data_IF_127774930384
#
_entry.id   IF_127774930384
#
_cell.length_a   1.000
_cell.length_b   1.000
_cell.length_c   1.000
_cell.angle_alpha   90.00
_cell.angle_beta   90.00
_cell.angle_gamma   90.00
#
_symmetry.space_group_name_H-M   'P 1'
#
loop_
_entity.id
_entity.type
_entity.pdbx_description
1 polymer ?
#
# COMPACT_ATOMS: atom_id res chain seq x y z
N UNK A 1 -16.89 -11.74 -7.30
CA UNK A 1 -16.12 -10.40 -6.66
C UNK A 1 -16.17 -10.45 -5.24
N UNK A 2 -14.81 -9.56 -5.14
CA UNK A 2 -14.30 -9.35 -3.72
C UNK A 2 -15.57 -8.35 -3.07
N UNK A 3 -15.53 -8.51 -1.30
CA UNK A 3 -16.29 -7.26 -0.69
C UNK A 3 -15.40 -6.09 -0.83
N UNK A 4 -15.99 -4.79 -1.27
CA UNK A 4 -15.12 -3.73 -1.53
C UNK A 4 -14.84 -3.13 -0.38
N UNK A 5 -13.50 -2.78 -0.14
CA UNK A 5 -12.87 -2.10 0.67
C UNK A 5 -12.61 -0.68 0.80
N UNK A 6 -12.59 -0.62 -0.44
CA UNK A 6 -13.07 1.38 -0.34
C UNK A 6 -12.65 2.16 -2.05
N UNK A 7 -12.34 3.28 -2.45
CA UNK A 7 -11.65 3.42 -3.33
C UNK A 7 -10.78 4.69 -3.07
N UNK A 8 -9.44 4.47 -3.74
CA UNK A 8 -8.43 5.12 -3.38
C UNK A 8 -8.43 6.06 -5.21
N UNK A 9 -7.05 6.90 -5.35
CA UNK A 9 -6.62 7.90 -5.93
C UNK A 9 -6.95 7.14 -7.51
N UNK A 10 -6.54 5.87 -7.44
CA UNK A 10 -6.31 5.15 -9.01
C UNK A 10 -7.37 4.45 -9.18
N UNK A 11 -8.11 3.89 -8.24
CA UNK A 11 -9.52 3.13 -8.33
C UNK A 11 -10.37 2.33 -7.34
N UNK A 12 -10.67 1.23 -7.46
CA UNK A 12 -11.27 0.35 -6.53
C UNK A 12 -10.73 -0.45 -5.48
N UNK A 13 -10.67 -0.73 -4.38
CA UNK A 13 -10.15 -1.88 -3.71
C UNK A 13 -11.05 -2.69 -3.05
N UNK A 14 -10.54 -3.96 -3.23
CA UNK A 14 -11.47 -5.46 -2.73
C UNK A 14 -10.87 -5.89 -2.09
N UNK A 15 -11.50 -6.83 -0.85
CA UNK A 15 -11.34 -8.18 -0.39
C UNK A 15 -11.28 -8.92 -1.31
N UNK A 16 -10.56 -9.91 -1.37
CA UNK A 16 -10.63 -11.29 -2.08
C UNK A 16 -10.30 -12.54 -1.42
N UNK A 17 -10.84 -13.68 -1.98
CA UNK A 17 -10.00 -15.31 -1.07
C UNK A 17 -9.48 -15.72 -2.87
N UNK A 18 -8.01 -15.88 -2.60
CA UNK A 18 -7.34 -16.17 -3.72
C UNK A 18 -7.48 -18.30 -3.59
N UNK A 19 -8.75 -18.84 -4.45
CA UNK A 19 -8.59 -20.09 -4.43
C UNK A 19 -7.51 -20.70 -4.67
N UNK A 20 -6.42 -20.37 -5.66
CA UNK A 20 -5.38 -21.23 -5.79
C UNK A 20 -4.35 -21.50 -4.92
N UNK A 21 -4.26 -20.10 -3.50
CA UNK A 21 -3.71 -20.35 -2.73
C UNK A 21 -3.98 -20.79 -1.36
N UNK A 22 -5.07 -21.45 -1.55
CA UNK A 22 -5.76 -22.59 -0.40
C UNK A 22 -6.92 -21.44 0.28
N UNK A 23 -7.75 -20.66 -0.12
CA UNK A 23 -8.23 -19.65 0.29
C UNK A 23 -7.92 -18.44 1.23
N UNK A 24 -6.93 -17.89 1.41
CA UNK A 24 -5.79 -17.15 1.68
C UNK A 24 -7.03 -15.88 1.03
N UNK A 25 -6.89 -14.86 1.85
CA UNK A 25 -7.31 -13.44 1.57
C UNK A 25 -6.31 -12.29 1.00
N UNK A 26 -6.87 -12.04 0.29
CA UNK A 26 -5.59 -11.12 -0.85
C UNK A 26 -6.48 -9.82 -1.27
N UNK A 27 -5.79 -8.58 -1.09
CA UNK A 27 -6.60 -7.15 -1.45
C UNK A 27 -6.41 -7.21 -3.00
N UNK A 28 -7.45 -7.03 -3.70
CA UNK A 28 -7.21 -6.38 -5.62
C UNK A 28 -7.47 -5.30 -5.44
N UNK A 29 -6.61 -4.51 -6.08
CA UNK A 29 -6.50 -3.34 -6.58
C UNK A 29 -7.10 -3.23 -8.11
N UNK A 30 -8.44 -2.33 -8.55
CA UNK A 30 -8.70 -2.39 -9.64
C UNK A 30 -8.49 -1.22 -10.35
N UNK A 31 -7.37 -0.99 -11.42
CA UNK A 31 -7.37 0.30 -11.78
C UNK A 31 -8.24 0.96 -12.62
N UNK A 32 -8.96 2.08 -11.71
CA UNK A 32 -9.94 2.82 -12.41
C UNK A 32 -10.22 4.25 -11.83
N UNK A 33 -9.38 5.10 -12.62
CA UNK A 33 -9.11 6.49 -12.31
C UNK A 33 -10.25 7.28 -12.53
N UNK A 34 -10.72 8.29 -11.87
CA UNK A 34 -11.93 9.28 -12.33
C UNK A 34 -10.96 10.18 -13.04
N UNK A 35 -10.13 10.52 -13.87
CA UNK A 35 -9.53 11.56 -14.66
C UNK A 35 -9.77 11.40 -15.98
N UNK A 36 -9.79 12.88 -16.80
CA UNK A 36 -10.16 13.36 -18.28
C UNK A 36 -8.76 14.07 -18.40
N UNK A 37 -8.56 13.70 -19.93
CA UNK A 37 -7.10 13.84 -20.39
C UNK A 37 -6.25 12.57 -20.50
N UNK A 38 -6.18 12.83 -21.78
CA UNK A 38 -4.51 11.61 -21.92
C UNK A 38 -4.03 11.33 -21.28
N UNK A 39 -3.26 12.72 -21.11
CA UNK A 39 -1.77 12.93 -20.46
C UNK A 39 -1.54 12.76 -18.86
N UNK A 40 -3.05 13.45 -18.44
CA UNK A 40 -3.26 12.64 -17.28
C UNK A 40 -3.59 10.97 -16.77
N UNK A 41 -4.41 10.55 -17.25
CA UNK A 41 -4.24 9.03 -17.87
C UNK A 41 -3.04 8.22 -17.70
N UNK A 42 -2.38 8.50 -19.11
CA UNK A 42 -1.08 7.87 -18.88
C UNK A 42 -0.22 8.05 -17.45
N UNK A 43 -0.66 9.07 -17.34
CA UNK A 43 0.91 9.57 -15.38
C UNK A 43 -0.43 8.65 -14.52
N UNK A 44 -1.33 8.24 -14.58
CA UNK A 44 -2.10 7.36 -13.55
C UNK A 44 -1.96 6.25 -13.81
N UNK A 45 -1.86 5.99 -15.01
CA UNK A 45 -1.23 4.33 -15.39
C UNK A 45 0.52 4.32 -15.19
N UNK A 46 1.03 4.86 -15.01
CA UNK A 46 1.90 4.87 -14.72
C UNK A 46 2.46 4.68 -13.07
N UNK A 47 2.01 5.78 -12.71
CA UNK A 47 1.91 5.61 -10.98
C UNK A 47 1.38 4.06 -10.51
N UNK A 48 0.28 3.64 -10.98
CA UNK A 48 -0.37 2.57 -10.77
C UNK A 48 0.62 0.47 -10.88
N UNK A 49 1.01 1.00 -11.85
CA UNK A 49 2.53 0.39 -12.70
C UNK A 49 3.40 0.34 -11.73
N UNK A 50 4.05 1.72 -11.22
CA UNK A 50 5.05 1.59 -9.87
C UNK A 50 4.49 1.38 -8.87
N UNK A 51 3.35 1.26 -8.16
CA UNK A 51 3.33 0.56 -7.11
C UNK A 51 3.43 -0.66 -7.15
N UNK A 52 2.98 -1.22 -8.23
CA UNK A 52 3.40 -2.69 -8.43
C UNK A 52 5.23 -3.36 -8.66
N UNK A 53 5.82 -2.20 -8.99
CA UNK A 53 6.92 -2.23 -9.27
C UNK A 53 8.11 -2.02 -7.44
N UNK A 54 7.58 -1.14 -7.03
CA UNK A 54 8.22 -1.03 -5.20
C UNK A 54 7.62 -1.94 -4.30
N UNK A 55 6.00 -2.53 -4.59
CA UNK A 55 6.34 -3.61 -3.98
C UNK A 55 7.08 -4.74 -4.33
N UNK A 56 7.35 -5.07 -5.21
CA UNK A 56 8.40 -6.74 -6.03
C UNK A 56 9.95 -5.55 -5.92
N UNK A 57 10.22 -4.85 -5.30
CA UNK A 57 11.56 -4.44 -5.22
C UNK A 57 12.14 -4.96 -4.17
N UNK A 58 10.82 -4.13 -2.93
CA UNK A 58 10.89 -4.40 -1.59
C UNK A 58 10.42 -5.49 -1.38
N UNK A 59 10.26 -7.03 -1.51
CA UNK A 59 9.56 -8.30 -1.73
C UNK A 59 9.49 -8.99 -0.53
N UNK A 60 9.00 -9.65 0.22
CA UNK A 60 8.88 -9.88 1.02
C UNK A 60 9.30 -9.53 2.36
N UNK A 61 8.51 -9.12 3.66
CA UNK A 61 8.85 -8.12 4.65
C UNK A 61 7.94 -8.51 5.94
N UNK A 62 8.14 -8.89 6.70
CA UNK A 62 7.10 -8.51 8.03
C UNK A 62 5.85 -7.56 8.25
N UNK A 63 6.81 -6.19 7.99
CA UNK A 63 6.28 -4.85 7.87
C UNK A 63 5.47 -4.16 6.55
N UNK A 64 5.47 -4.91 5.01
CA UNK A 64 5.17 -4.35 4.09
C UNK A 64 4.53 -5.97 3.53
N UNK A 65 3.00 -5.15 2.66
CA UNK A 65 2.15 -6.37 2.20
C UNK A 65 3.18 -6.94 0.82
N UNK A 66 3.07 -8.34 0.90
CA UNK A 66 3.86 -8.62 0.04
C UNK A 66 3.20 -8.59 -1.44
N UNK A 67 3.69 -8.27 -2.66
CA UNK A 67 2.85 -8.19 -4.24
C UNK A 67 2.81 -10.19 -4.50
N UNK A 68 1.46 -10.13 -4.72
CA UNK A 68 1.06 -11.26 -5.31
C UNK A 68 0.80 -11.36 -6.51
N UNK A 69 0.41 -10.51 -7.22
CA UNK A 69 0.30 -10.59 -8.55
C UNK A 69 0.02 -8.78 -9.27
N UNK A 70 0.35 -9.14 -10.28
CA UNK A 70 0.11 -7.44 -11.24
C UNK A 70 -0.32 -8.00 -12.70
N UNK A 71 -1.42 -7.30 -13.31
CA UNK A 71 -1.94 -8.07 -14.66
C UNK A 71 -2.63 -7.26 -15.23
N UNK A 72 -2.81 -7.68 -16.34
CA UNK A 72 -4.14 -6.73 -17.07
C UNK A 72 -5.10 -7.24 -17.64
N UNK A 73 -6.71 -7.63 -17.55
CA UNK A 73 -7.59 -8.31 -18.22
C UNK A 73 -8.57 -7.90 -18.48
N UNK A 74 -9.36 -7.97 -19.70
CA UNK A 74 -10.33 -6.92 -20.33
C UNK A 74 -9.62 -5.75 -20.34
N UNK A 75 -9.01 -5.18 -20.56
CA UNK A 75 -8.21 -4.02 -20.68
C UNK A 75 -8.60 -2.98 -19.42
N UNK A 76 -8.66 -3.67 -18.46
CA UNK A 76 -8.29 -3.55 -17.00
C UNK A 76 -7.07 -4.17 -16.15
N UNK A 77 -6.09 -2.98 -15.77
CA UNK A 77 -4.94 -3.17 -14.80
C UNK A 77 -5.77 -3.91 -13.64
N UNK A 78 -4.71 -5.18 -12.90
CA UNK A 78 -5.28 -5.50 -11.26
C UNK A 78 -3.77 -5.58 -10.69
N UNK A 79 -4.07 -4.84 -9.57
CA UNK A 79 -2.79 -5.70 -8.66
C UNK A 79 -3.36 -6.07 -7.52
N UNK A 80 -2.77 -7.35 -7.17
CA UNK A 80 -2.82 -8.24 -6.01
C UNK A 80 -2.05 -8.52 -4.97
N UNK A 81 -2.02 -7.98 -3.57
CA UNK A 81 -1.43 -8.40 -2.63
C UNK A 81 -2.16 -8.37 -1.46
N UNK A 82 -0.75 -8.98 -0.62
CA UNK A 82 -1.03 -9.48 0.65
C UNK A 82 -2.36 -8.88 1.24
N UNK A 83 -3.74 -9.34 2.02
CA UNK A 83 -4.28 -8.85 2.91
C UNK A 83 -3.68 -8.56 4.17
N UNK A 84 -3.79 -7.82 4.74
CA UNK A 84 -3.35 -7.84 6.36
C UNK A 84 -4.33 -7.50 7.17
N UNK A 85 -4.84 -8.06 8.58
CA UNK A 85 -5.74 -8.19 8.73
C UNK A 85 -4.95 -7.37 10.36
N UNK A 86 -5.91 -6.09 10.34
CA UNK A 86 -6.00 -5.81 12.18
C UNK A 86 -6.58 -4.24 11.49
N UNK A 87 -6.35 -3.29 12.51
CA UNK A 87 -6.66 -1.78 12.38
C UNK A 87 -5.77 -0.62 11.68
N UNK A 88 -6.19 0.48 10.82
CA UNK A 88 -5.50 1.12 10.61
C UNK A 88 -4.81 2.12 11.72
N UNK A 89 -4.11 3.23 12.76
CA UNK A 89 -3.95 3.82 12.78
C UNK A 89 -4.78 4.66 12.97
N UNK A 90 -5.71 5.14 12.16
CA UNK A 90 -6.26 6.30 11.85
C UNK A 90 -7.34 5.65 12.69
N UNK A 91 -7.87 4.37 12.15
CA UNK A 91 -9.54 3.59 12.83
C UNK A 91 -8.81 3.72 14.26
N UNK A 92 -7.75 3.19 14.95
CA UNK A 92 -7.24 3.55 16.32
C UNK A 92 -7.69 4.85 16.98
N UNK A 93 -7.49 5.84 15.74
CA UNK A 93 -8.02 7.02 16.84
C UNK A 93 -8.89 7.74 16.76
N UNK A 94 -9.93 7.49 15.57
CA UNK A 94 -11.06 7.62 15.66
C UNK A 94 -12.24 6.87 17.16
N UNK A 95 -11.47 5.89 17.40
CA UNK A 95 -12.23 4.70 18.36
C UNK A 95 -11.52 5.32 19.98
N UNK A 96 -10.23 5.68 20.01
CA UNK A 96 -9.69 5.75 21.05
C UNK A 96 -9.67 7.82 21.48
N UNK A 97 -9.79 8.21 20.48
CA UNK A 97 -9.61 9.50 20.53
C UNK A 97 -7.59 10.04 19.74
N UNK A 98 -7.39 10.84 20.88
CA UNK A 98 -5.74 11.40 20.82
C UNK A 98 -5.05 10.75 21.50
N UNK A 99 -3.77 9.91 20.58
CA UNK A 99 -2.78 9.19 21.35
C UNK A 99 -1.86 10.01 22.38
N UNK A 100 -1.39 9.30 23.43
CA UNK A 100 -0.94 9.76 24.50
C UNK A 100 0.44 9.69 23.60
N UNK A 101 1.86 10.73 24.54
CA UNK A 101 2.94 10.99 24.21
C UNK A 101 3.84 9.84 24.62
N UNK A 102 3.38 8.78 24.94
CA UNK A 102 4.13 7.84 25.16
C UNK A 102 3.53 6.42 24.09
N UNK A 103 2.25 6.71 23.33
CA UNK A 103 1.67 5.42 22.64
C UNK A 103 2.39 6.27 21.09
N UNK A 104 2.55 7.46 21.12
CA UNK A 104 2.97 7.69 19.73
C UNK A 104 4.89 7.57 19.83
N UNK A 105 5.57 7.91 20.78
CA UNK A 105 6.85 7.21 21.12
C UNK A 105 6.94 5.68 20.42
N UNK A 106 6.04 4.91 21.45
CA UNK A 106 5.65 3.28 20.64
C UNK A 106 5.76 3.09 18.91
N UNK A 107 4.85 3.97 18.49
CA UNK A 107 4.94 4.20 17.17
C UNK A 107 5.99 4.58 16.31
N UNK A 108 6.72 5.32 17.10
CA UNK A 108 7.97 5.63 16.13
C UNK A 108 8.48 5.22 16.04
N UNK A 109 9.30 3.90 17.23
CA UNK A 109 9.98 3.61 17.44
C UNK A 109 10.32 2.15 16.59
N UNK A 110 8.50 1.62 16.43
CA UNK A 110 8.39 0.73 15.09
C UNK A 110 8.45 0.93 13.99
N UNK A 111 8.00 2.11 13.92
CA UNK A 111 7.86 2.65 12.49
C UNK A 111 9.16 2.94 11.84
N UNK A 112 10.34 3.64 12.44
CA UNK A 112 11.52 4.05 11.88
C UNK A 112 12.48 2.82 11.38
N UNK A 113 12.52 1.52 12.08
CA UNK A 113 12.72 0.69 10.96
C UNK A 113 12.30 -0.19 10.07
N UNK A 114 11.13 0.27 9.78
CA UNK A 114 10.59 0.29 8.79
C UNK A 114 10.67 0.90 7.24
N UNK A 115 10.90 2.02 7.93
CA UNK A 115 11.19 3.72 6.77
C UNK A 115 12.80 3.52 6.78
N UNK A 116 13.54 2.53 7.66
CA UNK A 116 14.77 2.64 7.11
C UNK A 116 15.34 1.55 5.99
N UNK A 117 14.76 0.75 6.24
CA UNK A 117 14.41 -0.68 5.83
C UNK A 117 13.88 -0.14 4.06
N UNK A 118 12.76 0.42 3.91
CA UNK A 118 12.36 1.27 2.75
C UNK A 118 13.31 1.87 1.98
N UNK A 119 14.23 3.06 2.44
CA UNK A 119 15.14 4.04 2.24
C UNK A 119 16.31 3.48 1.94
N UNK A 120 16.85 2.02 2.48
CA UNK A 120 17.84 1.28 2.10
C UNK A 120 18.04 0.90 0.64
N UNK A 121 17.03 0.86 0.45
CA UNK A 121 16.24 0.05 -0.91
C UNK A 121 15.92 1.43 -2.02
N UNK A 122 16.41 2.48 -1.60
CA UNK A 122 15.96 3.73 -2.29
C UNK A 122 15.03 3.76 -3.24
N UNK A 123 13.60 3.40 -2.38
CA UNK A 123 12.29 3.93 -2.11
C UNK A 123 12.10 4.99 -1.21
N UNK A 124 11.21 6.36 -1.45
CA UNK A 124 10.48 7.05 -0.70
C UNK A 124 9.07 6.83 -0.88
N UNK A 125 8.32 6.48 0.78
CA UNK A 125 6.84 6.12 0.95
C UNK A 125 5.93 7.46 0.28
N UNK A 126 6.32 8.79 0.11
CA UNK A 126 5.87 10.06 0.80
C UNK A 126 4.43 10.50 0.94
N UNK A 127 3.82 9.27 1.43
CA UNK A 127 2.30 8.76 2.28
C UNK A 127 2.79 8.42 3.66
N UNK A 128 3.05 8.63 4.60
CA UNK A 128 3.81 8.26 5.81
C UNK A 128 2.30 9.06 6.51
N UNK A 129 0.81 8.49 6.57
CA UNK A 129 -0.23 8.78 7.43
C UNK A 129 -0.52 7.24 8.25
N UNK A 130 -1.43 8.08 9.40
CA UNK A 130 -2.16 7.03 10.12
C UNK A 130 -3.04 6.19 9.29
N UNK A 131 -3.73 6.43 8.08
CA UNK A 131 -4.45 5.65 7.28
C UNK A 131 -3.73 4.28 7.01
N UNK A 132 -2.53 4.68 6.13
CA UNK A 132 -1.53 3.93 5.78
C UNK A 132 -0.66 3.14 6.31
N UNK A 133 -0.83 3.10 7.64
CA UNK A 133 -0.15 1.85 8.88
C UNK A 133 -1.66 1.58 9.11
N UNK A 134 -1.01 0.16 9.15
CA UNK A 134 -1.88 -0.97 10.12
C UNK A 134 -1.14 -1.93 11.07
N UNK A 135 -1.76 -1.35 12.38
CA UNK A 135 -1.50 -2.23 13.30
C UNK A 135 -1.92 -3.91 13.02
N UNK A 136 -1.07 -4.76 13.13
CA UNK A 136 -1.52 -6.19 12.60
C UNK A 136 -2.31 -7.30 13.64
N UNK A 137 -3.68 -7.23 13.52
CA UNK A 137 -3.93 -8.56 14.49
C UNK A 137 -3.78 -9.60 15.33
N UNK A 138 -2.46 -10.00 14.49
CA UNK A 138 -1.86 -11.51 14.75
C UNK A 138 -1.07 -11.20 15.64
N UNK A 139 0.20 -10.15 15.67
CA UNK A 139 1.25 -9.99 17.01
C UNK A 139 1.70 -8.63 16.90
N UNK A 140 0.47 -7.52 16.53
CA UNK A 140 0.46 -5.81 16.75
C UNK A 140 1.71 -5.21 16.33
N UNK A 141 2.13 -6.08 15.04
CA UNK A 141 3.03 -5.59 14.42
C UNK A 141 2.57 -4.65 13.83
N UNK A 142 3.62 -3.20 13.41
CA UNK A 142 3.22 -1.87 12.21
C UNK A 142 3.39 -2.69 11.12
N UNK A 143 2.42 -2.57 10.25
CA UNK A 143 2.29 -2.45 8.34
C UNK A 143 1.99 -1.47 7.69
N UNK A 144 3.20 -1.05 7.04
CA UNK A 144 3.48 0.52 6.18
C UNK A 144 2.23 -0.65 4.81
N UNK A 145 1.75 0.36 4.28
CA UNK A 145 0.70 0.08 2.92
C UNK A 145 0.65 0.99 2.07
N UNK A 146 -0.15 1.03 0.99
CA UNK A 146 0.07 1.72 -0.19
C UNK A 146 1.10 2.60 -0.37
N UNK A 147 1.67 2.16 -1.88
CA UNK A 147 2.93 2.30 -2.24
C UNK A 147 2.71 3.34 -3.68
N UNK A 148 1.75 3.74 -3.90
CA UNK A 148 1.24 4.02 -4.98
C UNK A 148 1.57 5.41 -5.11
N UNK A 149 2.03 6.52 -4.66
CA UNK A 149 3.00 7.88 -4.57
C UNK A 149 4.23 7.16 -4.06
N UNK A 150 4.68 6.09 -4.02
CA UNK A 150 6.01 6.00 -3.75
C UNK A 150 7.21 6.56 -4.76
N UNK A 151 8.53 6.89 -4.40
CA UNK A 151 9.08 6.81 -5.34
C UNK A 151 10.73 6.72 -5.37
N UNK A 152 11.24 5.87 -5.88
CA UNK A 152 13.18 5.31 -6.34
C UNK A 152 13.45 6.80 -6.51
N UNK A 153 14.93 6.95 -5.64
CA UNK A 153 15.66 8.02 -5.68
C UNK A 153 16.37 7.82 -6.41
N UNK A 154 16.80 7.43 -7.44
CA UNK A 154 16.99 7.26 -8.61
C UNK A 154 17.08 7.87 -9.99
N UNK A 155 15.19 8.17 -9.83
CA UNK A 155 14.23 8.94 -11.02
C UNK A 155 14.37 9.73 -11.14
N UNK A 156 15.23 11.07 -10.09
CA UNK A 156 15.00 12.31 -9.34
C UNK A 156 16.17 12.74 -10.71
N UNK A 157 17.26 12.29 -11.48
CA UNK A 157 18.42 12.70 -12.29
C UNK A 157 17.78 13.21 -13.34
N UNK A 158 16.73 12.39 -13.96
CA UNK A 158 16.00 11.95 -15.78
C UNK A 158 14.96 13.58 -16.15
N UNK A 159 14.70 14.48 -15.32
CA UNK A 159 13.95 15.53 -15.39
C UNK A 159 14.17 16.86 -15.55
N UNK A 160 15.29 17.30 -15.53
CA UNK A 160 16.31 18.55 -16.15
C UNK A 160 16.30 18.59 -17.55
#
# INVERSE_FOLDING_TARGET
>A
MGQPLGRGGFGKTFLAIDEDRLGTRCVIKQFSPQIQGTKALEKAVHLFEQEAVRLHELGEHPHIPTLLAYFEQERQLYLVQQFIEGATLSQELRQSGTFSEQKIREVMVRLLPILKFVHDRNVIHRDITPANIIRRKLDSRLVLIDFGVAKLLTETTASQ
#
